data_IF_191209679419
#
_entry.id   IF_191209679419
#
_cell.length_a   1.000
_cell.length_b   1.000
_cell.length_c   1.000
_cell.angle_alpha   90.00
_cell.angle_beta   90.00
_cell.angle_gamma   90.00
#
_symmetry.space_group_name_H-M   'P 1'
#
loop_
_entity.id
_entity.type
_entity.pdbx_description
1 polymer ?
#
# COMPACT_ATOMS: atom_id res chain seq x y z
N UNK A 1 -39.64 -5.49 -7.54
CA UNK A 1 -39.75 -4.12 -7.37
C UNK A 1 -39.88 -2.97 -6.08
N UNK A 2 -39.29 -3.83 -5.23
CA UNK A 2 -38.98 -3.31 -3.83
C UNK A 2 -37.55 -2.52 -3.64
N UNK A 3 -36.56 -3.24 -4.15
CA UNK A 3 -35.43 -2.78 -4.11
C UNK A 3 -34.65 -1.31 -4.82
N UNK A 4 -35.53 -0.95 -5.89
CA UNK A 4 -35.42 0.07 -6.67
C UNK A 4 -36.24 1.50 -6.29
N UNK A 5 -37.07 1.36 -5.69
CA UNK A 5 -38.16 2.15 -5.25
C UNK A 5 -37.13 2.81 -3.44
N UNK A 6 -36.75 1.39 -2.85
CA UNK A 6 -35.58 1.96 -1.80
C UNK A 6 -34.11 2.90 -1.66
N UNK A 7 -33.37 2.94 -3.40
CA UNK A 7 -32.49 3.43 -3.74
C UNK A 7 -33.10 4.79 -3.62
N UNK A 8 -33.86 5.18 -4.75
CA UNK A 8 -34.60 6.26 -4.75
C UNK A 8 -34.80 6.93 -3.53
N UNK A 9 -35.64 6.27 -2.79
CA UNK A 9 -36.16 7.19 -1.14
C UNK A 9 -34.51 7.45 -0.54
N UNK A 10 -33.82 6.79 -0.72
CA UNK A 10 -32.35 7.38 0.23
C UNK A 10 -31.58 8.50 -0.64
N UNK A 11 -31.51 8.42 -1.74
CA UNK A 11 -31.22 9.26 -2.83
C UNK A 11 -32.28 10.59 -2.51
N UNK A 12 -33.23 10.56 -2.16
CA UNK A 12 -34.30 12.28 -2.47
C UNK A 12 -33.91 12.37 -1.20
N UNK A 13 -33.91 11.53 0.32
CA UNK A 13 -33.77 11.83 1.57
C UNK A 13 -32.21 12.61 1.87
N UNK A 14 -31.65 12.29 1.15
CA UNK A 14 -29.75 12.77 1.10
C UNK A 14 -30.31 14.41 0.57
N UNK A 15 -30.71 14.35 -0.44
CA UNK A 15 -31.16 15.99 -0.87
C UNK A 15 -32.51 16.58 -0.99
N UNK A 16 -33.13 16.45 0.54
CA UNK A 16 -34.28 17.17 1.25
C UNK A 16 -35.71 16.81 0.15
N UNK A 17 -35.48 15.98 -0.65
CA UNK A 17 -36.58 16.05 -1.66
C UNK A 17 -37.34 14.56 -1.43
N UNK A 18 -38.87 15.15 -1.30
CA UNK A 18 -39.65 13.86 -0.99
C UNK A 18 -39.84 13.32 -1.85
N UNK A 19 -40.41 11.72 -1.83
CA UNK A 19 -40.94 10.78 -2.62
C UNK A 19 -41.89 11.49 -3.91
N UNK A 20 -43.01 12.10 -3.07
CA UNK A 20 -44.48 12.79 -3.76
C UNK A 20 -44.19 13.88 -4.63
N UNK A 21 -42.81 14.81 -3.97
CA UNK A 21 -42.09 15.84 -5.15
C UNK A 21 -41.47 15.51 -6.24
N UNK A 22 -41.08 13.44 -6.18
CA UNK A 22 -40.06 13.60 -7.28
C UNK A 22 -41.13 12.94 -8.50
N UNK A 23 -42.05 12.58 -8.18
CA UNK A 23 -43.55 11.32 -8.73
C UNK A 23 -44.03 13.00 -9.16
N UNK A 24 -44.29 13.63 -9.16
CA UNK A 24 -45.57 14.70 -9.02
C UNK A 24 -44.38 15.29 -10.60
N UNK A 25 -42.93 15.39 -10.53
CA UNK A 25 -42.29 16.04 -11.59
C UNK A 25 -42.01 17.27 -11.32
N UNK A 26 -42.10 17.77 -10.40
CA UNK A 26 -41.41 19.35 -9.91
C UNK A 26 -40.35 19.58 -9.47
N UNK A 27 -39.67 18.31 -9.21
CA UNK A 27 -37.75 18.53 -8.71
C UNK A 27 -37.35 16.87 -9.36
N UNK A 28 -36.36 17.20 -9.95
CA UNK A 28 -35.54 15.42 -10.04
C UNK A 28 -34.33 16.27 -9.67
N UNK A 29 -33.51 15.72 -8.62
CA UNK A 29 -32.00 15.98 -8.56
C UNK A 29 -31.22 15.57 -9.82
N UNK A 30 -30.42 16.33 -9.94
CA UNK A 30 -29.36 16.28 -10.74
C UNK A 30 -28.17 14.86 -10.50
N UNK A 31 -28.08 14.33 -9.42
CA UNK A 31 -27.67 12.89 -9.04
C UNK A 31 -28.52 11.81 -9.77
N UNK A 32 -29.85 11.86 -9.36
CA UNK A 32 -30.74 11.37 -9.50
C UNK A 32 -30.66 11.03 -11.11
N UNK A 33 -30.75 11.94 -11.94
CA UNK A 33 -31.17 12.21 -13.56
C UNK A 33 -29.87 11.48 -14.12
N UNK A 34 -29.53 11.75 -13.48
CA UNK A 34 -27.58 10.49 -13.93
C UNK A 34 -27.71 9.50 -14.17
N UNK A 35 -28.06 8.86 -12.60
CA UNK A 35 -28.02 7.45 -12.45
C UNK A 35 -29.47 6.74 -12.74
N UNK A 36 -30.18 7.68 -13.40
CA UNK A 36 -31.70 6.81 -14.36
C UNK A 36 -31.08 6.85 -15.57
N UNK A 37 -30.60 7.86 -15.91
CA UNK A 37 -29.70 7.88 -17.03
C UNK A 37 -29.27 6.70 -17.65
N UNK A 38 -28.05 6.12 -17.44
CA UNK A 38 -27.07 5.64 -16.71
C UNK A 38 -27.98 3.93 -16.51
N UNK A 39 -28.66 3.66 -15.78
CA UNK A 39 -29.63 2.52 -16.10
C UNK A 39 -30.20 2.16 -17.28
N UNK A 40 -30.85 3.18 -17.55
CA UNK A 40 -32.10 3.18 -18.71
C UNK A 40 -31.10 2.72 -20.06
N UNK A 41 -29.74 3.32 -19.88
CA UNK A 41 -28.40 3.05 -21.16
C UNK A 41 -28.15 1.32 -20.79
N UNK A 42 -28.04 1.02 -19.94
CA UNK A 42 -27.08 -0.45 -19.49
C UNK A 42 -28.89 -1.26 -19.93
N UNK A 43 -30.01 -1.29 -19.63
CA UNK A 43 -31.03 -1.58 -20.13
C UNK A 43 -31.31 -1.89 -21.15
N UNK A 44 -30.86 -0.27 -22.50
CA UNK A 44 -30.80 -0.17 -23.82
C UNK A 44 -30.00 -1.55 -24.63
N UNK A 45 -29.37 -1.21 -23.72
CA UNK A 45 -27.84 -2.38 -24.64
C UNK A 45 -28.02 -3.84 -23.58
N UNK A 46 -28.49 -4.39 -22.94
CA UNK A 46 -28.83 -5.52 -22.68
C UNK A 46 -30.14 -5.95 -23.50
N UNK A 47 -31.14 -5.07 -23.93
CA UNK A 47 -32.14 -5.43 -25.02
C UNK A 47 -31.89 -5.60 -27.05
N UNK A 48 -30.54 -4.95 -27.26
CA UNK A 48 -29.65 -5.16 -28.41
C UNK A 48 -28.82 -6.21 -28.69
N UNK A 49 -28.91 -7.06 -27.40
CA UNK A 49 -27.74 -8.20 -27.83
C UNK A 49 -28.72 -9.19 -28.15
N UNK A 50 -30.47 -9.44 -27.97
CA UNK A 50 -31.26 -10.74 -28.54
C UNK A 50 -30.88 -11.51 -27.76
N UNK A 51 -30.13 -11.65 -26.20
CA UNK A 51 -30.07 -13.11 -25.36
C UNK A 51 -31.44 -13.35 -24.91
N UNK A 52 -31.87 -14.45 -25.18
CA UNK A 52 -32.95 -15.52 -24.70
C UNK A 52 -32.61 -15.53 -23.48
N UNK A 53 -33.36 -15.06 -22.49
CA UNK A 53 -33.03 -14.82 -20.87
C UNK A 53 -33.79 -16.34 -21.17
N UNK A 54 -32.89 -17.38 -20.53
CA UNK A 54 -32.58 -18.51 -19.68
C UNK A 54 -33.31 -18.17 -18.08
N UNK A 55 -34.07 -18.18 -17.28
CA UNK A 55 -34.48 -17.78 -16.29
C UNK A 55 -33.33 -18.14 -15.42
N UNK A 56 -32.22 -17.32 -15.10
CA UNK A 56 -31.32 -17.90 -14.09
C UNK A 56 -31.99 -17.45 -12.58
N UNK A 57 -31.91 -18.58 -11.85
CA UNK A 57 -32.17 -18.91 -10.59
C UNK A 57 -31.47 -17.13 -9.92
N UNK A 58 -31.83 -17.12 -8.74
CA UNK A 58 -31.35 -15.59 -8.38
C UNK A 58 -30.48 -15.97 -8.06
N UNK A 59 -29.47 -14.79 -8.99
CA UNK A 59 -28.05 -14.95 -8.31
C UNK A 59 -27.46 -14.58 -7.11
N UNK A 60 -27.49 -15.74 -6.35
CA UNK A 60 -26.71 -16.12 -4.86
C UNK A 60 -26.44 -14.27 -4.70
N UNK A 61 -27.05 -13.68 -3.36
CA UNK A 61 -25.97 -12.05 -3.57
C UNK A 61 -24.76 -12.50 -3.35
N UNK A 62 -23.90 -11.30 -3.65
CA UNK A 62 -22.12 -11.66 -3.47
C UNK A 62 -22.11 -11.58 -1.85
N UNK A 63 -20.92 -13.11 -1.53
CA UNK A 63 -20.69 -13.66 -0.19
C UNK A 63 -19.86 -12.33 0.07
N UNK A 64 -20.21 -11.93 1.71
CA UNK A 64 -19.45 -10.83 2.25
C UNK A 64 -17.83 -10.83 2.24
N UNK A 65 -16.83 -10.10 1.90
CA UNK A 65 -15.92 -10.42 1.47
C UNK A 65 -15.49 -9.26 3.47
N UNK A 66 -14.41 -10.01 3.91
CA UNK A 66 -14.17 -9.50 5.06
C UNK A 66 -12.65 -9.58 5.17
N UNK A 67 -11.61 -8.59 4.87
CA UNK A 67 -10.57 -8.92 5.02
C UNK A 67 -10.09 -8.39 6.27
N UNK A 68 -9.38 -9.00 7.51
CA UNK A 68 -9.24 -8.73 8.60
C UNK A 68 -7.54 -7.90 8.49
N UNK A 69 -7.10 -6.83 9.26
CA UNK A 69 -5.92 -6.09 9.46
C UNK A 69 -4.75 -6.90 9.25
N UNK A 70 -4.18 -6.79 7.56
CA UNK A 70 -3.15 -7.60 7.24
C UNK A 70 -1.87 -6.86 8.34
N UNK A 71 -1.68 -5.94 8.75
CA UNK A 71 -0.39 -5.39 9.41
C UNK A 71 -1.01 -6.16 10.84
N UNK A 72 -1.87 -7.12 11.32
CA UNK A 72 -2.22 -6.93 12.95
C UNK A 72 -2.34 -5.99 14.09
N UNK A 73 -1.17 -6.34 14.72
CA UNK A 73 -1.16 -6.10 16.09
C UNK A 73 0.16 -4.50 15.70
N UNK A 74 0.86 -4.75 14.31
CA UNK A 74 1.82 -3.59 14.25
C UNK A 74 1.21 -2.05 14.17
N UNK A 75 2.07 -1.54 15.21
CA UNK A 75 1.67 0.03 15.37
C UNK A 75 3.14 0.73 16.10
N UNK A 76 3.70 1.05 14.72
CA UNK A 76 4.50 2.28 14.96
C UNK A 76 4.54 3.53 14.54
N UNK A 77 5.25 4.28 15.06
CA UNK A 77 5.61 5.96 14.84
C UNK A 77 6.58 6.72 14.35
N UNK A 78 6.56 8.14 14.56
CA UNK A 78 7.52 8.49 14.05
C UNK A 78 8.46 9.29 14.76
N UNK A 79 8.46 8.86 16.29
CA UNK A 79 9.31 9.28 17.13
C UNK A 79 9.92 8.08 18.03
N UNK A 80 10.71 8.49 19.08
CA UNK A 80 11.36 7.07 19.61
C UNK A 80 10.38 6.04 19.66
N UNK A 81 11.14 5.23 19.70
CA UNK A 81 12.58 4.93 19.51
C UNK A 81 12.82 4.77 17.73
N UNK A 82 12.30 4.77 16.83
CA UNK A 82 12.04 4.75 15.66
C UNK A 82 13.32 5.82 15.00
N UNK A 83 12.99 7.38 15.36
CA UNK A 83 14.24 7.97 15.50
C UNK A 83 15.43 8.32 15.86
N UNK A 84 15.59 7.53 16.43
CA UNK A 84 17.02 7.00 17.41
C UNK A 84 18.34 7.64 16.54
N UNK A 85 18.45 7.21 15.57
CA UNK A 85 19.11 7.56 14.64
C UNK A 85 19.13 8.70 13.84
N UNK A 86 18.32 9.48 13.45
CA UNK A 86 17.97 10.78 13.09
C UNK A 86 18.30 11.88 13.69
N UNK A 87 19.42 12.35 13.78
CA UNK A 87 19.65 13.00 14.63
C UNK A 87 20.62 14.67 13.75
N UNK A 88 20.20 15.88 13.63
CA UNK A 88 21.10 16.63 12.72
C UNK A 88 21.01 18.22 13.72
N UNK A 89 22.01 18.74 13.36
CA UNK A 89 22.21 20.05 14.24
C UNK A 89 21.09 21.12 13.04
N UNK A 90 20.55 22.04 13.99
CA UNK A 90 19.94 23.07 14.10
C UNK A 90 19.82 24.25 14.76
N UNK A 91 20.86 25.67 14.37
CA UNK A 91 21.24 26.46 14.89
C UNK A 91 22.27 26.06 16.30
N UNK A 92 22.80 25.42 15.62
CA UNK A 92 23.98 24.97 17.24
C UNK A 92 23.52 24.10 18.17
N UNK A 93 22.38 23.28 17.78
CA UNK A 93 22.04 22.11 18.77
C UNK A 93 21.60 21.34 17.71
N UNK A 94 21.44 19.77 18.69
CA UNK A 94 21.26 19.04 17.59
C UNK A 94 20.08 17.95 18.17
N UNK A 95 19.52 17.91 17.13
CA UNK A 95 17.75 17.48 17.47
C UNK A 95 17.52 16.14 16.83
N UNK A 96 16.73 15.41 17.76
CA UNK A 96 15.91 14.50 16.79
C UNK A 96 15.14 14.79 15.37
N UNK A 97 15.19 14.41 14.44
CA UNK A 97 14.22 14.58 13.56
C UNK A 97 13.03 13.70 13.49
N UNK A 98 12.37 13.91 12.96
CA UNK A 98 10.70 12.43 12.35
C UNK A 98 11.25 11.80 11.77
N UNK A 99 10.82 10.37 11.81
CA UNK A 99 10.96 9.41 10.69
C UNK A 99 10.16 9.80 9.40
N UNK A 100 9.40 10.24 9.13
CA UNK A 100 8.62 10.69 8.39
C UNK A 100 7.21 9.86 7.84
N UNK A 101 5.98 10.59 7.88
CA UNK A 101 5.16 9.28 7.62
C UNK A 101 5.28 8.34 6.43
N UNK A 102 5.53 8.56 5.53
CA UNK A 102 5.41 7.86 4.43
C UNK A 102 6.88 6.66 4.83
N UNK A 103 8.10 7.13 5.41
CA UNK A 103 9.05 6.18 6.04
C UNK A 103 8.61 5.15 7.02
N UNK A 104 7.82 5.39 8.07
CA UNK A 104 6.79 4.80 8.72
C UNK A 104 6.17 3.80 8.26
N UNK A 105 5.50 4.26 7.12
CA UNK A 105 4.45 3.39 6.97
C UNK A 105 4.92 2.09 5.80
N UNK A 106 6.48 2.54 5.27
CA UNK A 106 7.01 1.23 4.73
C UNK A 106 7.85 0.39 5.18
N UNK A 107 8.11 1.11 6.55
CA UNK A 107 9.09 0.48 7.29
C UNK A 107 7.79 -0.73 7.98
N UNK A 108 6.81 -0.31 8.34
CA UNK A 108 5.72 -1.09 8.99
C UNK A 108 5.09 -2.39 7.99
N UNK A 109 5.07 -2.13 6.85
CA UNK A 109 5.18 -2.96 5.44
C UNK A 109 5.82 -4.00 5.56
N UNK A 110 7.16 -3.74 5.31
CA UNK A 110 8.39 -4.16 5.62
C UNK A 110 8.57 -5.15 6.68
N UNK A 111 8.40 -4.79 7.69
CA UNK A 111 7.90 -5.60 8.87
C UNK A 111 6.74 -6.45 9.20
N UNK A 112 5.96 -6.25 8.58
CA UNK A 112 4.58 -7.21 8.14
C UNK A 112 5.10 -8.49 7.41
N UNK A 113 5.94 -8.09 6.19
CA UNK A 113 6.28 -9.02 5.28
C UNK A 113 7.95 -10.27 6.06
N UNK A 114 8.34 -9.52 7.23
CA UNK A 114 9.35 -10.35 7.74
C UNK A 114 8.28 -11.53 9.15
N UNK A 115 7.19 -11.16 9.16
CA UNK A 115 6.45 -12.20 10.36
C UNK A 115 5.80 -12.84 9.43
N UNK A 116 5.48 -12.74 7.98
CA UNK A 116 5.27 -14.03 6.80
C UNK A 116 6.37 -14.70 6.60
N UNK A 117 7.94 -14.03 7.11
CA UNK A 117 8.79 -15.06 6.88
C UNK A 117 9.94 -14.30 5.40
N UNK A 118 9.98 -13.31 5.52
CA UNK A 118 10.74 -12.21 4.02
C UNK A 118 11.54 -11.79 4.62
N UNK A 119 12.32 -12.02 4.91
CA UNK A 119 13.97 -11.38 5.40
C UNK A 119 14.94 -10.97 4.79
N UNK A 120 15.29 -9.20 5.01
CA UNK A 120 15.76 -8.32 3.87
C UNK A 120 16.84 -8.09 4.62
N UNK A 121 17.82 -7.63 3.78
CA UNK A 121 18.78 -6.27 3.85
C UNK A 121 18.10 -5.16 3.03
N UNK A 122 19.49 -4.67 3.01
CA UNK A 122 19.11 -2.89 1.69
C UNK A 122 20.60 -2.80 1.26
N UNK A 123 20.02 -2.73 0.33
CA UNK A 123 22.25 -2.58 -0.31
C UNK A 123 22.21 -0.65 -0.10
N UNK A 124 23.55 -0.44 -0.40
CA UNK A 124 23.62 0.91 -0.13
C UNK A 124 22.75 2.17 -0.69
N UNK A 125 22.36 3.22 0.40
CA UNK A 125 22.14 4.60 0.02
C UNK A 125 22.69 5.03 -0.56
N UNK A 126 22.07 6.54 -1.32
CA UNK A 126 22.56 7.72 -1.49
C UNK A 126 22.93 8.56 -0.68
N UNK A 127 23.92 9.39 -0.97
CA UNK A 127 23.99 10.62 -0.10
C UNK A 127 23.34 11.41 -0.71
N UNK A 128 22.70 12.66 -0.04
CA UNK A 128 22.24 13.93 -0.22
C UNK A 128 21.84 14.63 0.43
N UNK A 129 21.42 16.18 0.03
CA UNK A 129 21.13 17.12 0.38
C UNK A 129 19.82 17.52 0.84
N UNK A 130 19.11 17.55 2.02
CA UNK A 130 17.67 17.80 2.59
C UNK A 130 17.56 18.96 1.80
N UNK A 131 16.00 19.62 1.04
CA UNK A 131 15.68 20.89 0.87
C UNK A 131 15.46 21.64 1.60
N UNK A 132 14.88 21.35 3.04
CA UNK A 132 15.06 22.62 3.85
C UNK A 132 15.97 23.18 4.83
N UNK A 133 16.86 22.06 5.44
CA UNK A 133 17.49 22.50 6.63
C UNK A 133 19.18 22.37 5.68
N UNK A 134 18.69 21.97 4.57
CA UNK A 134 20.45 21.87 3.69
C UNK A 134 21.75 20.92 4.55
N UNK A 135 20.77 19.61 5.53
CA UNK A 135 20.99 18.58 6.14
C UNK A 135 22.61 17.75 5.15
N UNK A 136 23.84 17.50 5.18
CA UNK A 136 24.20 16.67 4.43
C UNK A 136 23.59 15.22 5.01
N UNK A 137 22.99 14.64 4.54
CA UNK A 137 22.60 12.99 4.17
C UNK A 137 23.46 12.07 3.84
N UNK A 138 24.58 11.32 4.53
CA UNK A 138 25.57 10.41 4.33
C UNK A 138 24.86 9.13 3.28
N UNK A 139 25.54 8.42 2.82
CA UNK A 139 24.89 7.20 2.26
C UNK A 139 25.18 6.17 3.08
N UNK A 140 24.73 5.43 3.63
CA UNK A 140 24.69 4.37 4.13
C UNK A 140 25.23 3.17 3.89
N UNK A 141 26.09 2.30 4.25
CA UNK A 141 26.57 1.04 3.50
C UNK A 141 25.53 -0.12 3.33
N UNK A 142 25.96 -0.76 2.55
CA UNK A 142 24.56 -1.88 2.41
C UNK A 142 24.33 -2.66 4.04
N UNK A 143 23.53 -3.24 4.38
CA UNK A 143 23.18 -4.28 5.47
C UNK A 143 22.71 -5.42 4.41
N UNK A 144 23.25 -6.73 4.75
CA UNK A 144 23.16 -7.85 4.24
C UNK A 144 21.75 -8.37 5.05
N UNK A 145 21.40 -7.78 6.29
CA UNK A 145 20.56 -8.54 6.62
C UNK A 145 20.00 -7.23 8.37
N UNK A 146 18.52 -7.13 8.61
CA UNK A 146 18.19 -6.30 9.59
C UNK A 146 18.08 -6.92 10.49
N UNK A 147 17.95 -6.59 11.92
CA UNK A 147 17.34 -7.72 12.61
C UNK A 147 16.21 -7.67 13.07
N UNK A 148 15.00 -8.28 12.29
CA UNK A 148 13.94 -8.50 12.23
C UNK A 148 13.47 -9.18 13.46
N UNK A 149 14.13 -10.34 14.00
CA UNK A 149 14.05 -10.73 15.43
C UNK A 149 14.02 -10.07 16.61
N UNK A 150 14.82 -8.66 16.71
CA UNK A 150 14.48 -7.86 17.62
C UNK A 150 13.74 -7.06 17.76
N UNK A 151 12.84 -6.66 16.46
CA UNK A 151 11.50 -5.64 16.36
C UNK A 151 10.67 -6.50 16.59
N UNK A 152 9.24 -5.43 17.23
CA UNK A 152 8.31 -6.01 18.01
C UNK A 152 6.99 -5.17 17.34
N UNK A 153 5.61 -5.24 17.76
CA UNK A 153 4.84 -4.89 16.54
C UNK A 153 4.28 -3.61 17.39
N UNK A 154 4.68 -3.33 18.52
CA UNK A 154 4.50 -2.13 18.99
C UNK A 154 6.18 -1.62 19.56
N UNK A 155 6.51 -0.39 19.65
CA UNK A 155 7.85 0.23 19.98
C UNK A 155 8.41 -0.84 21.12
N UNK A 156 9.83 -1.19 21.10
CA UNK A 156 10.00 -1.90 21.39
C UNK A 156 11.25 -1.27 22.38
N UNK A 157 10.94 -2.18 23.98
CA UNK A 157 11.20 -1.89 25.16
C UNK A 157 12.91 -1.75 25.28
N UNK A 158 13.56 -2.98 25.15
CA UNK A 158 15.36 -3.61 24.88
C UNK A 158 15.70 -2.86 24.13
N UNK A 159 17.10 -2.45 24.66
CA UNK A 159 17.68 -1.88 23.76
C UNK A 159 18.49 -2.41 22.62
N UNK A 160 18.33 -3.62 22.12
CA UNK A 160 18.52 -4.00 20.79
C UNK A 160 16.91 -4.07 19.84
N UNK A 161 16.49 -3.95 20.26
CA UNK A 161 15.04 -3.58 19.67
C UNK A 161 15.12 -2.10 19.18
N UNK A 162 15.32 -1.36 20.06
CA UNK A 162 15.19 0.01 19.78
C UNK A 162 16.47 0.33 19.02
N UNK A 163 17.22 0.00 18.62
CA UNK A 163 18.06 -0.53 17.72
C UNK A 163 18.05 -0.85 16.29
N UNK A 164 17.25 -1.91 16.14
CA UNK A 164 17.15 -2.48 15.06
C UNK A 164 15.81 -1.59 14.75
N UNK A 165 14.66 -1.11 14.99
CA UNK A 165 13.61 -0.17 14.23
C UNK A 165 14.19 1.08 13.76
N UNK A 166 14.90 1.40 14.75
CA UNK A 166 15.50 2.91 14.13
C UNK A 166 16.24 2.28 13.09
N UNK A 167 17.51 1.53 12.76
CA UNK A 167 18.03 1.20 11.90
C UNK A 167 17.25 0.85 10.64
N UNK A 168 16.19 0.31 10.58
CA UNK A 168 14.84 -0.03 9.52
C UNK A 168 15.05 1.61 8.77
N UNK A 169 13.88 2.02 10.20
CA UNK A 169 13.90 3.54 9.84
C UNK A 169 14.54 4.31 9.40
N UNK A 170 15.38 4.27 9.51
CA UNK A 170 16.65 4.87 8.99
C UNK A 170 17.39 4.59 7.79
N UNK A 171 17.12 3.84 6.90
CA UNK A 171 17.39 3.08 5.99
C UNK A 171 16.22 2.95 4.78
N UNK A 172 15.10 3.66 5.10
CA UNK A 172 14.16 3.39 4.71
C UNK A 172 13.66 5.04 4.25
N UNK A 173 13.62 5.66 5.40
CA UNK A 173 13.78 6.94 5.23
C UNK A 173 14.96 7.76 4.28
N UNK A 174 16.27 7.29 4.44
CA UNK A 174 17.40 7.88 3.86
C UNK A 174 17.13 7.40 2.21
N UNK A 175 16.55 6.17 2.23
CA UNK A 175 16.33 5.56 0.60
C UNK A 175 15.53 6.52 -0.14
N UNK A 176 14.18 7.12 0.95
CA UNK A 176 13.37 8.07 0.38
C UNK A 176 13.80 9.62 -0.21
N UNK A 177 15.07 9.91 0.18
CA UNK A 177 15.58 11.35 0.04
C UNK A 177 14.94 11.98 1.25
N UNK A 178 14.54 11.55 2.47
CA UNK A 178 14.01 12.36 3.77
C UNK A 178 14.06 13.84 3.97
N UNK A 179 13.12 14.92 3.69
CA UNK A 179 13.70 15.98 4.10
C UNK A 179 13.56 16.51 5.58
N UNK A 180 14.82 15.97 6.23
CA UNK A 180 14.20 15.45 7.66
C UNK A 180 14.07 17.23 8.54
N UNK A 181 13.08 17.11 9.44
CA UNK A 181 12.98 18.18 10.62
C UNK A 181 12.62 17.83 11.68
N UNK A 182 12.76 18.73 13.04
CA UNK A 182 12.57 18.26 14.17
C UNK A 182 11.28 18.34 14.55
N UNK A 183 10.47 18.91 13.54
CA UNK A 183 9.24 19.29 13.26
C UNK A 183 8.60 18.47 12.54
N UNK A 184 8.52 18.20 11.54
CA UNK A 184 8.25 17.50 10.40
C UNK A 184 8.53 17.16 9.50
N UNK A 185 9.28 16.12 9.07
CA UNK A 185 10.12 15.18 7.86
C UNK A 185 9.45 14.88 6.97
N UNK A 186 9.61 14.95 5.85
CA UNK A 186 8.95 14.42 4.77
C UNK A 186 9.52 14.19 3.50
N UNK A 187 8.44 12.90 2.88
CA UNK A 187 9.39 12.78 1.22
C UNK A 187 8.21 12.93 0.17
N UNK A 188 8.89 12.84 -1.07
CA UNK A 188 7.64 12.80 -2.08
C UNK A 188 6.90 11.27 -2.44
N UNK A 189 6.16 10.83 -2.25
CA UNK A 189 5.06 9.91 -2.81
C UNK A 189 5.41 9.76 -3.98
N UNK A 190 5.66 10.17 -4.95
CA UNK A 190 6.39 9.95 -6.00
C UNK A 190 7.99 8.62 -6.12
N UNK A 191 8.52 8.97 -4.78
CA UNK A 191 9.80 8.40 -4.65
C UNK A 191 9.47 6.74 -4.02
N UNK A 192 8.11 6.18 -3.78
CA UNK A 192 8.29 5.09 -2.85
C UNK A 192 8.08 4.12 -3.63
N UNK A 193 7.39 4.19 -5.26
CA UNK A 193 7.59 3.00 -6.04
C UNK A 193 8.89 2.46 -6.45
N UNK A 194 9.69 3.32 -6.72
CA UNK A 194 11.15 3.14 -7.34
C UNK A 194 11.85 2.40 -6.00
N UNK A 195 11.90 3.40 -5.07
CA UNK A 195 12.45 2.76 -2.98
C UNK A 195 12.20 1.34 -2.77
N UNK A 196 10.46 1.07 -3.10
CA UNK A 196 10.09 -0.42 -2.82
C UNK A 196 10.85 -1.32 -3.87
N UNK A 197 11.42 -0.70 -5.19
CA UNK A 197 11.61 -2.04 -6.17
C UNK A 197 13.42 -1.98 -5.85
N UNK A 198 13.87 -0.59 -5.86
CA UNK A 198 15.72 -0.56 -5.98
C UNK A 198 16.00 -1.11 -4.66
N UNK A 199 15.57 -0.53 -3.60
CA UNK A 199 16.23 -0.89 -2.32
C UNK A 199 15.48 -2.47 -1.63
N UNK A 200 14.02 -2.48 -1.94
CA UNK A 200 13.22 -3.73 -1.07
C UNK A 200 12.51 -4.59 -1.73
N UNK A 201 12.92 -4.75 -2.74
CA UNK A 201 12.65 -6.16 -3.65
C UNK A 201 11.25 -6.10 -3.81
N UNK A 202 10.42 -4.98 -3.90
CA UNK A 202 8.79 -5.09 -4.12
C UNK A 202 9.22 -4.22 -5.96
N UNK A 203 8.99 -5.66 -6.66
CA UNK A 203 9.58 -5.15 -7.85
C UNK A 203 8.50 -4.47 -8.67
N UNK A 204 6.54 -5.05 -8.06
CA UNK A 204 5.54 -4.27 -8.65
C UNK A 204 4.72 -3.35 -8.54
N UNK A 205 6.14 -2.91 -7.19
CA UNK A 205 5.19 -1.55 -6.60
C UNK A 205 4.69 -0.56 -7.42
N UNK A 206 3.96 0.12 -7.76
CA UNK A 206 3.30 1.51 -8.49
C UNK A 206 2.73 2.27 -7.71
N UNK A 207 2.46 3.34 -7.87
CA UNK A 207 1.55 4.52 -7.70
C UNK A 207 0.74 4.47 -8.78
N UNK A 208 -0.44 4.85 -7.85
CA UNK A 208 -1.79 4.92 -8.22
C UNK A 208 -2.32 6.96 -7.75
N UNK A 209 -2.92 7.51 -8.58
CA UNK A 209 -3.41 8.53 -8.39
C UNK A 209 -4.73 8.86 -8.66
N UNK A 210 -5.39 9.30 -7.40
CA UNK A 210 -6.81 8.98 -7.79
C UNK A 210 -7.25 10.02 -8.25
N UNK A 211 -6.83 11.14 -8.88
CA UNK A 211 -6.88 12.34 -9.50
C UNK A 211 -6.97 11.86 -11.16
N UNK A 212 -6.37 10.79 -11.85
CA UNK A 212 -7.05 10.26 -12.57
C UNK A 212 -7.47 8.75 -13.49
N UNK A 213 -8.41 8.64 -12.12
CA UNK A 213 -9.26 7.76 -12.21
C UNK A 213 -10.15 8.03 -11.18
N UNK A 214 -11.37 7.13 -11.86
CA UNK A 214 -13.03 7.01 -11.16
C UNK A 214 -12.63 6.98 -9.57
N UNK A 215 -12.95 7.49 -8.56
CA UNK A 215 -13.28 6.62 -7.51
C UNK A 215 -13.49 5.48 -7.42
N UNK A 216 -14.85 4.33 -8.18
CA UNK A 216 -14.79 3.17 -8.40
C UNK A 216 -13.56 2.79 -8.65
N UNK A 217 -13.21 2.80 -9.62
CA UNK A 217 -11.91 1.99 -10.64
C UNK A 217 -10.55 2.18 -9.16
N UNK A 218 -10.44 3.29 -8.47
CA UNK A 218 -9.20 3.43 -7.17
C UNK A 218 -9.69 2.51 -6.05
N UNK A 219 -10.93 2.89 -5.69
CA UNK A 219 -11.22 1.68 -4.68
C UNK A 219 -11.46 0.19 -5.33
N UNK A 220 -11.60 -0.07 -5.99
CA UNK A 220 -11.09 -1.69 -6.87
C UNK A 220 -9.94 -1.75 -6.75
N UNK A 221 -9.27 -1.05 -7.21
CA UNK A 221 -7.60 -1.50 -7.30
C UNK A 221 -7.01 -1.60 -5.73
N UNK A 222 -7.29 -0.52 -4.78
CA UNK A 222 -7.39 -1.03 -3.58
C UNK A 222 -7.84 -2.41 -2.51
N UNK A 223 -8.84 -2.83 -2.94
CA UNK A 223 -9.62 -4.03 -2.88
C UNK A 223 -8.77 -5.46 -3.57
N UNK A 224 -8.37 -4.77 -4.56
CA UNK A 224 -7.77 -6.21 -5.35
C UNK A 224 -6.38 -6.62 -4.46
N UNK A 225 -5.48 -5.40 -4.28
CA UNK A 225 -4.55 -5.68 -3.45
C UNK A 225 -4.69 -6.03 -2.12
N UNK A 226 -5.66 -5.93 -1.31
CA UNK A 226 -5.83 -6.37 -0.29
C UNK A 226 -6.59 -8.01 -0.70
N UNK A 227 -7.04 -8.00 -1.16
CA UNK A 227 -7.61 -9.34 -1.55
C UNK A 227 -6.47 -10.29 -2.10
N UNK A 228 -5.16 -10.10 -2.43
CA UNK A 228 -3.87 -10.76 -2.19
C UNK A 228 -3.22 -10.84 -1.36
N UNK A 229 -3.94 -10.06 0.14
CA UNK A 229 -3.11 -10.23 1.00
C UNK A 229 -1.69 -9.08 1.06
N UNK A 230 -1.88 -8.03 0.60
CA UNK A 230 -1.10 -7.06 0.03
C UNK A 230 -1.52 -5.53 0.81
N UNK A 231 -0.77 -4.93 1.98
CA UNK A 231 -1.32 -3.95 2.47
C UNK A 231 -1.04 -2.59 1.14
N UNK A 232 -1.49 -1.84 1.57
CA UNK A 232 -1.74 -0.24 0.25
C UNK A 232 -1.17 0.86 1.27
N UNK A 233 0.12 1.17 1.10
CA UNK A 233 0.47 2.55 1.13
C UNK A 233 -0.13 3.54 1.08
N UNK A 234 -0.70 4.32 1.38
CA UNK A 234 -1.70 5.31 1.42
C UNK A 234 -1.70 6.76 1.47
N UNK A 235 -1.41 7.57 0.49
CA UNK A 235 -1.77 9.04 1.90
C UNK A 235 -3.01 10.00 0.99
N UNK A 236 -2.97 11.07 2.08
CA UNK A 236 -4.07 11.63 1.64
C UNK A 236 -3.56 12.98 2.39
N UNK A 237 -4.23 14.40 1.62
CA UNK A 237 -4.14 15.55 2.35
C UNK A 237 -5.03 15.96 3.10
N UNK A 238 -4.66 17.28 4.02
CA UNK A 238 -5.77 17.56 4.69
C UNK A 238 -5.10 18.85 4.76
N UNK A 239 -6.19 20.27 4.39
CA UNK A 239 -6.08 21.67 4.64
C UNK A 239 -4.93 22.25 5.80
N UNK A 240 -5.41 21.52 6.87
CA UNK A 240 -4.37 22.24 7.94
C UNK A 240 -2.93 21.65 8.36
N UNK A 241 -2.84 20.19 8.44
CA UNK A 241 -1.96 18.99 8.44
C UNK A 241 -0.85 18.64 7.61
N UNK A 242 -1.54 19.15 6.05
CA UNK A 242 -0.87 19.05 4.80
C UNK A 242 -0.78 17.80 4.35
N UNK A 243 -0.04 17.35 3.99
CA UNK A 243 0.18 15.28 3.04
C UNK A 243 0.06 14.48 4.27
N UNK A 244 0.10 13.29 4.61
CA UNK A 244 -0.09 12.55 5.54
C UNK A 244 0.26 11.22 4.92
N UNK A 245 0.83 10.38 5.01
CA UNK A 245 0.87 8.57 4.46
C UNK A 245 0.76 7.43 5.48
N UNK A 246 -0.03 6.56 5.43
CA UNK A 246 -0.86 5.95 6.18
C UNK A 246 -0.92 4.40 5.10
N UNK A 247 -1.75 3.64 6.07
CA UNK A 247 -1.85 2.34 5.76
C UNK A 247 -3.04 2.13 5.32
N UNK A 248 -3.51 1.30 4.36
CA UNK A 248 -4.88 0.37 4.07
C UNK A 248 -4.60 -0.57 3.81
N UNK A 249 -5.53 -1.51 4.97
CA UNK A 249 -4.63 -3.24 4.96
C UNK A 249 -5.98 -3.78 5.66
N UNK A 250 -7.05 -3.16 5.75
CA UNK A 250 -8.13 -4.23 5.80
C UNK A 250 -9.08 -3.87 4.69
N UNK A 251 -10.35 -4.63 4.78
CA UNK A 251 -12.00 -4.12 4.39
C UNK A 251 -13.16 -4.84 4.25
N UNK A 252 -13.95 -4.54 4.77
CA UNK A 252 -15.45 -5.10 4.65
C UNK A 252 -16.40 -4.46 3.96
N UNK A 253 -16.70 -5.04 3.40
CA UNK A 253 -17.64 -5.11 2.35
C UNK A 253 -19.45 -4.93 2.74
N UNK A 254 -20.02 -5.42 3.42
CA UNK A 254 -20.78 -5.46 4.96
C UNK A 254 -21.41 -3.72 5.10
N UNK A 255 -20.11 -2.84 4.93
CA UNK A 255 -20.36 -1.67 5.53
C UNK A 255 -19.68 -0.67 4.48
N UNK A 256 -19.25 -0.96 3.79
CA UNK A 256 -17.90 -0.72 2.77
C UNK A 256 -16.70 0.31 3.66
N UNK A 257 -16.19 -0.46 4.50
CA UNK A 257 -15.04 0.05 5.60
C UNK A 257 -13.71 -0.44 5.37
N UNK A 258 -12.78 0.29 5.14
CA UNK A 258 -11.54 -0.12 5.14
C UNK A 258 -10.59 -0.06 6.76
N UNK A 259 -10.00 -0.45 6.93
CA UNK A 259 -8.99 -0.49 7.94
C UNK A 259 -7.68 0.37 7.54
N UNK A 260 -7.68 1.39 8.39
CA UNK A 260 -5.90 1.75 8.40
C UNK A 260 -5.22 1.76 9.64
N UNK A 261 -3.74 1.81 9.30
CA UNK A 261 -2.93 2.06 10.60
C UNK A 261 -2.32 3.54 9.94
N UNK A 262 -2.50 4.57 11.25
CA UNK A 262 -2.09 5.69 10.57
C UNK A 262 -0.40 5.88 10.92
N UNK A 263 -0.34 4.66 11.63
CA UNK A 263 1.84 5.05 11.89
C UNK A 263 1.87 6.35 13.18
N UNK A 264 0.81 6.27 13.83
CA UNK A 264 0.91 7.01 15.36
C UNK A 264 0.78 6.02 16.57
N UNK A 265 1.61 5.10 16.18
CA UNK A 265 1.87 4.14 17.62
C UNK A 265 0.01 3.56 17.90
N UNK A 266 -0.37 3.38 16.75
CA UNK A 266 -1.75 2.62 17.29
C UNK A 266 -3.11 3.80 17.62
N UNK A 267 -2.81 5.19 17.71
CA UNK A 267 -3.59 6.02 17.82
C UNK A 267 -4.90 6.22 16.41
N UNK A 268 -5.66 6.40 16.66
CA UNK A 268 -6.84 6.49 15.69
C UNK A 268 -6.73 5.23 14.56
N UNK A 269 -6.36 4.26 14.83
CA UNK A 269 -6.12 2.82 13.50
C UNK A 269 -7.64 2.94 13.78
N UNK A 270 -8.00 2.22 12.70
CA UNK A 270 -9.41 1.62 12.92
C UNK A 270 -10.28 1.78 11.06
N UNK A 271 -11.32 1.46 11.17
CA UNK A 271 -12.17 1.74 9.83
C UNK A 271 -12.81 2.90 9.58
N UNK A 272 -12.37 3.04 8.30
CA UNK A 272 -12.88 4.26 7.63
C UNK A 272 -13.53 3.84 6.63
N UNK A 273 -14.53 4.86 5.80
CA UNK A 273 -15.05 5.00 4.89
C UNK A 273 -13.84 5.76 3.81
N UNK A 274 -13.47 5.28 2.30
CA UNK A 274 -12.35 6.36 1.81
C UNK A 274 -12.86 7.30 1.32
N UNK A 275 -14.39 7.98 1.47
CA UNK A 275 -14.73 9.07 1.43
C UNK A 275 -14.62 10.21 3.02
N UNK A 276 -14.35 9.47 3.61
CA UNK A 276 -14.38 10.05 5.15
C UNK A 276 -13.21 9.49 5.94
N UNK A 277 -11.67 10.24 5.49
CA UNK A 277 -10.26 9.46 6.46
C UNK A 277 -9.76 10.24 7.34
N UNK A 278 -10.66 10.45 8.85
CA UNK A 278 -10.90 11.84 9.49
C UNK A 278 -10.42 11.05 10.82
N UNK A 279 -9.12 10.44 11.00
CA UNK A 279 -8.35 10.03 12.32
C UNK A 279 -8.21 11.47 12.84
N UNK A 280 -8.94 11.34 14.25
CA UNK A 280 -8.65 12.23 15.07
C UNK A 280 -9.13 13.79 14.96
N UNK A 281 -10.18 13.65 14.02
CA UNK A 281 -10.51 14.76 13.40
C UNK A 281 -9.78 15.50 12.28
N UNK A 282 -8.64 15.15 12.03
CA UNK A 282 -8.24 15.56 10.54
C UNK A 282 -8.28 15.05 9.73
N UNK A 283 -8.64 15.95 8.43
CA UNK A 283 -9.54 15.40 7.31
C UNK A 283 -8.61 15.15 6.07
N UNK A 284 -7.99 13.82 5.70
CA UNK A 284 -6.88 13.66 4.91
C UNK A 284 -7.76 12.58 3.64
N UNK A 285 -8.81 13.18 3.41
CA UNK A 285 -10.03 12.24 2.52
C UNK A 285 -9.45 12.99 0.71
N UNK A 286 -9.06 14.27 0.82
CA UNK A 286 -8.57 14.69 -0.08
C UNK A 286 -7.00 14.13 -0.87
N UNK A 287 -6.77 14.92 -2.69
CA UNK A 287 -5.41 14.47 -3.22
C UNK A 287 -4.99 12.78 -2.90
N UNK A 288 -6.12 12.08 -2.94
CA UNK A 288 -5.29 10.42 -2.22
C UNK A 288 -4.49 10.14 -3.38
N UNK A 289 -3.17 9.22 -3.08
CA UNK A 289 -2.48 8.54 -3.96
C UNK A 289 -2.48 7.05 -2.83
N UNK A 290 -2.14 6.19 -4.17
CA UNK A 290 -1.74 4.76 -3.33
C UNK A 290 -0.21 4.14 -3.76
N UNK A 291 0.34 3.42 -3.03
CA UNK A 291 1.15 2.20 -3.45
C UNK A 291 0.73 0.94 -3.21
N UNK A 292 0.59 0.65 -4.30
CA UNK A 292 0.23 -0.79 -4.60
C UNK A 292 1.10 -1.89 -5.25
N UNK A 293 1.24 -3.43 -4.84
CA UNK A 293 2.10 -4.38 -5.68
C UNK A 293 2.86 -4.69 -4.55
N UNK A 294 2.78 -4.10 -3.40
CA UNK A 294 3.72 -4.23 -2.28
C UNK A 294 4.00 -5.70 -1.75
N UNK A 295 4.37 -6.57 -3.08
CA UNK A 295 4.89 -7.59 -2.75
C UNK A 295 6.19 -7.80 -2.81
N UNK A 296 6.90 -8.43 -1.96
CA UNK A 296 8.59 -8.89 -2.13
C UNK A 296 8.78 -10.03 -2.89
N UNK A 297 9.09 -9.56 -4.00
CA UNK A 297 9.93 -10.62 -5.19
C UNK A 297 10.76 -11.55 -4.03
N UNK A 298 10.43 -12.84 -3.68
CA UNK A 298 11.31 -13.84 -2.87
C UNK A 298 12.57 -14.01 -4.29
N UNK A 299 13.87 -14.01 -3.91
CA UNK A 299 14.83 -14.47 -4.89
C UNK A 299 14.32 -16.03 -4.93
N UNK A 300 14.03 -16.92 -6.32
CA UNK A 300 13.96 -18.05 -6.47
C UNK A 300 11.97 -17.53 -6.84
N UNK A 301 11.28 -17.21 -6.35
CA UNK A 301 9.83 -16.84 -6.73
C UNK A 301 9.78 -15.69 -7.37
N UNK A 302 10.01 -16.12 -8.91
CA UNK A 302 10.13 -15.45 -10.00
C UNK A 302 8.73 -15.48 -10.35
N UNK A 303 7.62 -15.94 -10.43
CA UNK A 303 6.29 -15.64 -10.73
C UNK A 303 5.40 -14.76 -9.69
N UNK A 304 5.93 -14.60 -8.29
CA UNK A 304 5.55 -14.12 -7.35
C UNK A 304 4.22 -14.24 -6.90
N UNK A 305 4.28 -15.95 -6.62
CA UNK A 305 3.09 -16.66 -6.12
C UNK A 305 3.59 -17.31 -4.52
N UNK A 306 4.80 -16.56 -3.98
CA UNK A 306 5.25 -16.77 -3.00
C UNK A 306 5.56 -18.76 -2.41
N UNK A 307 6.15 -18.97 -3.47
CA UNK A 307 6.44 -20.58 -3.52
C UNK A 307 7.51 -20.63 -4.62
N UNK A 308 8.84 -21.05 -4.11
CA UNK A 308 10.21 -21.43 -4.79
C UNK A 308 9.36 -23.12 -5.51
N UNK A 309 9.09 -22.99 -7.01
CA UNK A 309 8.65 -24.53 -7.54
C UNK A 309 9.11 -24.38 -9.09
N UNK A 310 8.61 -24.98 -9.75
CA UNK A 310 8.96 -25.72 -11.18
C UNK A 310 8.06 -24.33 -12.34
N UNK A 311 7.30 -23.68 -11.50
CA UNK A 311 6.74 -22.86 -12.28
C UNK A 311 7.42 -21.61 -12.54
N UNK A 312 8.58 -21.06 -11.42
CA UNK A 312 9.47 -20.28 -11.31
C UNK A 312 10.64 -20.37 -12.18
N UNK A 313 11.01 -21.67 -11.97
CA UNK A 313 12.00 -22.17 -13.74
C UNK A 313 11.48 -21.97 -15.08
N UNK A 314 10.30 -22.27 -15.37
CA UNK A 314 9.86 -22.05 -16.63
C UNK A 314 9.32 -20.36 -16.65
N UNK A 315 9.08 -19.69 -15.87
CA UNK A 315 9.40 -18.52 -15.80
C UNK A 315 10.82 -17.88 -16.00
N UNK A 316 11.63 -17.82 -15.32
CA UNK A 316 13.26 -17.67 -15.13
C UNK A 316 13.83 -18.21 -16.96
N UNK A 317 13.48 -19.17 -17.56
CA UNK A 317 14.09 -19.62 -18.87
C UNK A 317 13.20 -18.39 -19.69
N UNK A 318 11.99 -18.24 -19.44
CA UNK A 318 11.74 -17.59 -20.70
C UNK A 318 12.37 -15.86 -20.29
N UNK A 319 12.47 -15.49 -19.17
CA UNK A 319 13.20 -14.14 -18.65
C UNK A 319 14.56 -14.26 -19.98
N UNK A 320 15.07 -15.57 -19.44
CA UNK A 320 16.77 -15.36 -20.20
C UNK A 320 16.96 -15.66 -21.08
N UNK A 321 15.72 -16.16 -22.26
CA UNK A 321 15.26 -16.27 -23.85
C UNK A 321 14.59 -14.98 -24.19
N UNK A 322 14.22 -13.77 -23.23
CA UNK A 322 13.95 -12.82 -23.93
C UNK A 322 15.09 -11.37 -23.49
N UNK A 323 16.27 -11.77 -23.07
CA UNK A 323 17.64 -11.15 -22.42
C UNK A 323 16.61 -10.18 -21.57
N UNK A 324 16.00 -10.14 -20.61
CA UNK A 324 15.20 -9.35 -19.80
C UNK A 324 15.93 -9.44 -18.22
N UNK A 325 16.39 -8.93 -17.50
CA UNK A 325 16.54 -8.54 -16.26
C UNK A 325 15.15 -8.42 -15.01
N UNK A 326 15.58 -9.98 -13.84
CA UNK A 326 14.63 -10.16 -12.97
C UNK A 326 15.21 -10.17 -11.93
N UNK A 327 15.64 -9.64 -10.80
CA UNK A 327 16.34 -9.59 -9.49
C UNK A 327 15.99 -10.99 -8.94
N UNK A 328 14.89 -11.29 -9.16
CA UNK A 328 14.23 -12.30 -8.29
C UNK A 328 14.97 -14.04 -9.43
N UNK A 329 15.00 -13.55 -10.59
CA UNK A 329 15.52 -14.78 -11.37
C UNK A 329 16.92 -14.32 -11.25
N UNK A 330 17.92 -13.90 -10.83
CA UNK A 330 19.08 -12.98 -10.55
C UNK A 330 19.60 -14.09 -8.94
N UNK A 331 19.88 -15.49 -9.11
CA UNK A 331 20.35 -16.00 -7.65
C UNK A 331 21.42 -16.08 -7.35
N UNK A 332 22.21 -16.11 -8.36
CA UNK A 332 23.65 -15.98 -7.73
C UNK A 332 24.41 -14.86 -7.43
N UNK A 333 23.36 -13.27 -8.36
CA UNK A 333 23.45 -12.01 -7.80
C UNK A 333 24.25 -11.34 -8.49
N UNK A 334 25.11 -11.83 -10.10
CA UNK A 334 25.96 -11.11 -11.03
C UNK A 334 25.47 -10.31 -11.45
N UNK A 335 24.00 -9.98 -11.47
CA UNK A 335 23.58 -8.97 -12.47
C UNK A 335 22.65 -9.37 -14.00
N UNK A 336 22.66 -10.82 -14.14
CA UNK A 336 22.22 -11.50 -15.37
C UNK A 336 21.17 -12.15 -14.76
N UNK A 337 20.29 -12.89 -15.66
CA UNK A 337 19.77 -13.93 -15.59
C UNK A 337 19.92 -14.84 -16.92
N UNK A 338 20.75 -15.93 -16.29
CA UNK A 338 21.01 -16.93 -17.31
C UNK A 338 20.98 -18.21 -16.77
N UNK A 339 21.34 -18.92 -17.79
CA UNK A 339 21.56 -20.95 -17.22
C UNK A 339 22.40 -21.11 -15.81
N UNK A 340 22.87 -20.17 -14.92
CA UNK A 340 23.55 -20.69 -14.07
C UNK A 340 22.98 -20.30 -12.57
N UNK A 341 21.30 -19.28 -12.63
CA UNK A 341 20.61 -18.93 -11.70
C UNK A 341 19.35 -20.05 -11.94
N UNK A 342 19.36 -20.86 -13.33
CA UNK A 342 18.52 -21.45 -13.63
C UNK A 342 19.09 -22.81 -12.84
N UNK A 343 20.10 -23.65 -13.05
CA UNK A 343 20.68 -24.79 -12.59
C UNK A 343 20.24 -24.35 -10.76
N UNK A 344 20.74 -23.18 -9.94
CA UNK A 344 20.99 -22.98 -8.83
C UNK A 344 19.51 -23.06 -8.30
N UNK A 345 18.77 -22.53 -8.90
CA UNK A 345 17.18 -22.83 -8.62
C UNK A 345 16.70 -24.21 -8.66
N UNK A 346 16.69 -24.88 -10.10
CA UNK A 346 16.76 -26.29 -9.66
C UNK A 346 17.59 -26.47 -8.53
N UNK A 347 18.41 -26.60 -8.03
CA UNK A 347 18.99 -27.23 -6.63
C UNK A 347 18.70 -27.19 -5.81
N UNK A 348 17.81 -25.61 -5.47
CA UNK A 348 17.49 -25.30 -4.37
C UNK A 348 15.86 -25.78 -4.41
N UNK A 349 15.06 -26.03 -5.87
CA UNK A 349 13.78 -27.16 -4.85
C UNK A 349 14.43 -28.60 -4.74
N UNK A 350 15.58 -29.10 -5.50
CA UNK A 350 16.13 -30.52 -4.72
C UNK A 350 16.57 -30.70 -3.63
N UNK A 351 16.95 -29.22 -2.84
CA UNK A 351 16.75 -29.23 -1.80
C UNK A 351 18.68 -29.37 -1.44
N UNK A 352 19.50 -29.25 -2.67
CA UNK A 352 20.58 -29.39 -2.69
C UNK A 352 21.82 -28.63 -2.50
N UNK A 353 21.30 -27.03 -2.55
CA UNK A 353 21.44 -26.00 -2.11
C UNK A 353 20.37 -24.94 -1.47
N UNK A 354 21.20 -23.92 -0.65
CA UNK A 354 20.05 -23.20 -0.27
C UNK A 354 20.32 -21.91 -0.92
N UNK A 355 18.72 -20.84 -0.60
CA UNK A 355 18.94 -19.65 -1.67
C UNK A 355 19.94 -18.48 -0.18
#
# INVERSE_FOLDING_TARGET
MSGKVKVVKQLLSKQGVTLAEYTSGKVTPPALKWWLGEYEAEQKTATKQGAKVLAKAPAKAPEAITIEPLLGNIQWGQKAPFWNNLKYPLNGKTYYCYVGCLATAISQVLYSWYKKGVKRGCPPTKAYTTATNKYAVAALPSVEMFDWESMTDAAPITSKGKKAVALLCQYVSAALEMDYTPYKSAAKMANAAPVLKDYFGMGDAKRLEARYMTAAKFKAEVIAELQKGHPVVMCGQSDESGCHAFICDGYRSTDDLFHFNWGYNGSGDGWFALTALTPDGKDFTSRKNAIVGLTPHLLGDVNGDGRINMSDVTKMINTANAEEYDRAADINSDGKVDREDINKEINVILGKEKL
#
